data_IF_923245637023
#
_entry.id   IF_923245637023
#
_cell.length_a   1.000
_cell.length_b   1.000
_cell.length_c   1.000
_cell.angle_alpha   90.00
_cell.angle_beta   90.00
_cell.angle_gamma   90.00
#
_symmetry.space_group_name_H-M   'P 1'
#
loop_
_entity.id
_entity.type
_entity.pdbx_description
1 polymer ?
#
# COMPACT_ATOMS: atom_id res chain seq x y z
N UNK A 1 14.05 -2.05 -40.70
CA UNK A 1 13.06 -2.35 -39.92
C UNK A 1 13.78 -2.78 -38.68
N UNK A 2 13.97 -1.91 -37.85
CA UNK A 2 14.86 -2.39 -36.99
C UNK A 2 14.19 -2.83 -35.46
N UNK A 3 14.05 -4.44 -35.30
CA UNK A 3 13.80 -5.09 -33.93
C UNK A 3 14.11 -4.25 -32.43
N UNK A 4 13.58 -3.53 -32.43
CA UNK A 4 14.81 -3.21 -31.02
C UNK A 4 13.67 -4.01 -29.85
N UNK A 5 14.37 -5.14 -29.60
CA UNK A 5 14.14 -6.36 -28.63
C UNK A 5 14.93 -5.44 -27.70
N UNK A 6 14.14 -5.17 -26.86
CA UNK A 6 14.50 -4.88 -25.35
C UNK A 6 14.99 -5.69 -24.85
N UNK A 7 16.17 -6.09 -24.71
CA UNK A 7 16.30 -7.62 -23.25
C UNK A 7 15.93 -7.00 -22.27
N UNK A 8 15.08 -7.14 -21.68
CA UNK A 8 14.47 -7.62 -20.55
C UNK A 8 15.57 -8.19 -19.48
N UNK A 9 16.50 -7.34 -18.52
CA UNK A 9 17.26 -7.68 -17.61
C UNK A 9 16.69 -9.44 -17.04
N UNK A 10 17.26 -10.26 -16.73
CA UNK A 10 16.66 -11.30 -16.15
C UNK A 10 17.01 -10.58 -14.38
N UNK A 11 15.90 -10.02 -14.17
CA UNK A 11 15.68 -9.99 -12.41
C UNK A 11 15.13 -8.85 -12.20
N UNK A 12 14.44 -7.57 -12.79
CA UNK A 12 14.01 -6.61 -12.46
C UNK A 12 12.33 -7.12 -12.74
N UNK A 13 11.87 -7.02 -11.35
CA UNK A 13 10.78 -7.22 -10.95
C UNK A 13 9.44 -5.87 -11.50
N UNK A 14 8.88 -6.47 -12.58
CA UNK A 14 7.77 -5.15 -13.31
C UNK A 14 7.06 -4.25 -12.11
N UNK A 15 6.87 -2.95 -12.67
CA UNK A 15 6.70 -1.48 -11.69
C UNK A 15 5.40 -2.22 -10.82
N UNK A 16 4.54 -2.84 -11.14
CA UNK A 16 2.91 -3.08 -10.47
C UNK A 16 3.31 -4.45 -9.52
N UNK A 17 4.00 -5.21 -10.15
CA UNK A 17 4.50 -6.54 -8.90
C UNK A 17 4.91 -5.47 -8.09
N UNK A 18 6.24 -4.50 -8.01
CA UNK A 18 6.90 -4.42 -6.98
C UNK A 18 5.82 -3.32 -5.81
N UNK A 19 5.02 -2.58 -6.27
CA UNK A 19 3.94 -2.05 -5.91
C UNK A 19 2.77 -2.78 -5.00
N UNK A 20 2.49 -4.41 -5.64
CA UNK A 20 1.75 -5.53 -5.27
C UNK A 20 2.20 -6.00 -4.10
N UNK A 21 3.97 -6.17 -4.21
CA UNK A 21 4.66 -6.70 -3.25
C UNK A 21 4.89 -5.76 -2.23
N UNK A 22 4.81 -4.24 -2.39
CA UNK A 22 5.03 -3.30 -1.31
C UNK A 22 4.03 -3.12 -0.34
N UNK A 23 2.61 -3.41 -1.16
CA UNK A 23 1.56 -3.04 0.04
C UNK A 23 1.49 -4.30 0.35
N UNK A 24 1.95 -5.48 -0.13
CA UNK A 24 1.27 -6.96 0.61
C UNK A 24 3.03 -6.93 2.30
N UNK A 25 4.07 -6.40 1.82
CA UNK A 25 5.19 -6.13 2.89
C UNK A 25 4.78 -4.84 4.23
N UNK A 26 3.37 -3.95 3.64
CA UNK A 26 3.46 -2.77 4.45
C UNK A 26 2.41 -3.19 5.11
N UNK A 27 1.75 -4.24 5.15
CA UNK A 27 0.62 -4.60 5.96
C UNK A 27 0.85 -5.95 6.42
N UNK A 28 2.03 -6.58 6.13
CA UNK A 28 2.54 -7.72 6.53
C UNK A 28 2.94 -7.84 8.82
N UNK A 29 2.14 -8.40 8.63
CA UNK A 29 2.99 -8.41 10.38
C UNK A 29 3.72 -9.33 10.54
N UNK A 30 5.21 -9.39 10.92
CA UNK A 30 5.80 -10.40 11.13
C UNK A 30 6.70 -10.20 12.93
N UNK A 31 5.81 -11.14 13.47
CA UNK A 31 6.39 -11.34 14.86
C UNK A 31 7.79 -11.88 14.87
N UNK A 32 9.15 -11.78 14.91
CA UNK A 32 9.79 -12.62 14.95
C UNK A 32 10.59 -12.44 16.63
N UNK A 33 10.96 -13.51 17.27
CA UNK A 33 11.76 -13.15 18.53
C UNK A 33 11.15 -12.45 19.49
N UNK A 34 10.21 -11.63 19.22
CA UNK A 34 9.33 -10.85 20.21
C UNK A 34 9.88 -9.39 19.46
N UNK A 35 10.40 -8.76 18.49
CA UNK A 35 10.46 -8.01 18.19
C UNK A 35 9.34 -7.99 17.06
N UNK A 36 8.53 -6.82 16.83
CA UNK A 36 7.63 -6.57 15.28
C UNK A 36 8.63 -5.91 14.73
N UNK A 37 8.77 -6.93 13.72
CA UNK A 37 9.86 -6.70 12.31
C UNK A 37 8.60 -6.08 11.35
N UNK A 38 8.30 -4.57 11.79
CA UNK A 38 7.25 -4.00 10.90
C UNK A 38 8.11 -3.33 9.88
N UNK A 39 7.73 -4.21 8.55
CA UNK A 39 8.70 -3.95 6.91
C UNK A 39 7.62 -2.78 6.33
N UNK A 40 6.97 -2.53 7.20
CA UNK A 40 5.87 -1.51 6.61
C UNK A 40 6.98 0.21 5.94
N UNK A 41 7.84 0.53 6.74
CA UNK A 41 8.76 1.72 5.89
C UNK A 41 9.34 0.75 4.68
N UNK A 42 9.85 -0.32 4.59
CA UNK A 42 10.34 -0.71 3.37
C UNK A 42 9.25 -1.01 2.45
N UNK A 43 8.61 -1.58 3.19
CA UNK A 43 6.84 -1.88 1.77
C UNK A 43 6.37 -0.47 1.01
N UNK A 44 6.25 0.94 1.86
CA UNK A 44 6.17 1.85 0.84
C UNK A 44 7.35 2.39 0.48
N UNK A 45 8.27 1.75 0.65
CA UNK A 45 9.51 2.02 0.08
C UNK A 45 9.72 1.73 -1.53
N UNK A 46 9.05 0.36 -1.30
CA UNK A 46 9.07 -0.44 -2.56
C UNK A 46 7.51 0.38 -2.99
N UNK A 47 6.32 0.28 -2.60
CA UNK A 47 5.53 0.58 -3.66
C UNK A 47 6.26 1.96 -4.46
N UNK A 48 6.88 3.03 -3.51
CA UNK A 48 7.49 4.44 -4.22
C UNK A 48 8.57 3.67 -5.41
N UNK A 49 9.04 3.38 -5.63
CA UNK A 49 9.94 2.56 -6.47
C UNK A 49 9.76 2.28 -7.77
N UNK A 50 8.20 1.60 -7.29
CA UNK A 50 7.06 0.73 -8.62
C UNK A 50 6.48 2.09 -9.29
N UNK A 51 6.11 3.08 -8.27
CA UNK A 51 5.41 4.01 -8.61
C UNK A 51 6.43 4.94 -9.72
N UNK A 52 7.47 5.33 -9.42
CA UNK A 52 8.88 6.25 -9.84
C UNK A 52 9.18 5.50 -11.08
N UNK A 53 8.66 4.11 -11.71
CA UNK A 53 9.07 3.66 -12.26
C UNK A 53 8.06 3.76 -13.83
N UNK A 54 6.82 4.22 -13.41
CA UNK A 54 5.05 4.14 -14.00
C UNK A 54 5.09 5.80 -14.22
N UNK A 55 5.69 6.66 -13.51
CA UNK A 55 5.70 8.03 -13.67
C UNK A 55 6.17 8.61 -15.20
N UNK A 56 5.42 8.92 -15.88
CA UNK A 56 5.93 9.74 -17.09
C UNK A 56 5.69 11.27 -17.27
N UNK A 57 5.36 11.30 -16.42
CA UNK A 57 5.12 13.27 -16.43
C UNK A 57 5.48 13.54 -14.77
N UNK A 58 5.63 14.65 -14.52
CA UNK A 58 5.48 15.37 -13.30
C UNK A 58 3.76 15.32 -12.80
N UNK A 59 3.42 15.92 -13.29
CA UNK A 59 1.61 15.93 -13.52
C UNK A 59 1.09 14.34 -13.08
N UNK A 60 1.64 13.66 -13.48
CA UNK A 60 1.19 12.09 -13.53
C UNK A 60 0.56 11.41 -12.13
N UNK A 61 -0.60 11.03 -11.88
CA UNK A 61 -0.77 10.40 -10.83
C UNK A 61 -0.24 10.07 -10.13
N UNK A 62 0.25 8.87 -10.86
CA UNK A 62 1.67 8.12 -10.23
C UNK A 62 3.06 8.44 -9.29
N UNK A 63 2.93 10.33 -9.43
CA UNK A 63 3.56 11.28 -9.15
C UNK A 63 3.24 11.19 -7.73
N UNK A 64 1.73 11.75 -7.39
CA UNK A 64 1.09 11.89 -6.37
C UNK A 64 1.37 10.79 -5.31
N UNK A 65 0.75 9.69 -5.84
CA UNK A 65 0.84 8.16 -5.15
C UNK A 65 2.14 8.03 -5.18
N UNK A 66 3.38 8.03 -5.44
CA UNK A 66 4.95 7.81 -5.23
C UNK A 66 5.18 8.87 -3.99
N UNK A 67 4.71 10.47 -4.02
CA UNK A 67 5.25 11.30 -3.09
C UNK A 67 4.21 10.81 -1.70
N UNK A 68 3.06 10.19 -2.21
CA UNK A 68 1.95 9.59 -0.49
C UNK A 68 2.97 8.23 -0.30
N UNK A 69 3.49 7.61 -0.53
CA UNK A 69 4.07 6.26 -0.68
C UNK A 69 5.79 6.83 0.31
N UNK A 70 6.59 7.26 -0.22
CA UNK A 70 7.37 8.32 0.86
C UNK A 70 6.92 8.70 2.11
N UNK A 71 5.78 9.75 1.81
CA UNK A 71 5.53 10.64 3.35
C UNK A 71 4.93 9.07 4.27
N UNK A 72 4.56 7.97 3.85
CA UNK A 72 4.15 6.80 4.67
C UNK A 72 5.01 6.26 5.02
N UNK A 73 6.16 6.07 4.14
CA UNK A 73 7.33 5.27 4.61
C UNK A 73 8.28 5.99 6.16
N UNK A 74 8.17 7.51 5.62
CA UNK A 74 8.51 8.46 6.61
C UNK A 74 7.64 8.37 7.84
N UNK A 75 6.34 8.09 7.94
CA UNK A 75 5.55 8.13 8.89
C UNK A 75 5.14 6.74 9.88
N UNK A 76 5.61 5.30 8.92
CA UNK A 76 5.85 3.98 9.76
C UNK A 76 7.06 4.03 10.20
N UNK A 77 8.17 4.55 9.62
CA UNK A 77 9.28 4.82 10.02
C UNK A 77 9.51 5.80 11.79
N UNK A 78 8.74 7.03 12.04
CA UNK A 78 8.75 7.84 13.12
C UNK A 78 8.00 6.56 14.05
N UNK A 79 6.47 6.01 13.28
CA UNK A 79 5.98 4.95 14.96
C UNK A 79 6.96 4.01 14.89
N UNK A 80 7.74 3.35 14.10
CA UNK A 80 8.61 2.45 14.53
C UNK A 80 9.17 2.43 15.66
N UNK A 81 10.29 3.94 15.63
CA UNK A 81 10.86 4.52 16.39
C UNK A 81 10.36 4.81 18.18
N UNK A 82 9.01 5.37 17.58
CA UNK A 82 8.14 5.53 18.87
C UNK A 82 8.38 4.73 19.91
N UNK A 83 7.41 3.04 19.01
CA UNK A 83 7.64 1.81 19.70
C UNK A 83 8.30 1.57 20.08
N UNK A 84 10.21 1.93 19.90
CA UNK A 84 11.38 1.30 20.29
C UNK A 84 11.70 2.16 21.98
N UNK A 85 11.12 3.43 21.65
CA UNK A 85 11.50 4.46 22.73
C UNK A 85 10.54 3.72 23.94
N UNK A 86 10.54 2.59 24.75
CA UNK A 86 9.94 2.27 25.88
C UNK A 86 10.61 2.59 27.12
N UNK A 87 9.99 4.15 27.53
CA UNK A 87 10.24 4.84 28.62
C UNK A 87 9.52 3.78 29.68
N UNK A 88 10.16 3.60 30.58
CA UNK A 88 9.10 2.32 31.53
C UNK A 88 8.57 3.82 32.46
N UNK A 89 7.27 4.12 31.95
CA UNK A 89 6.53 4.88 32.82
C UNK A 89 4.76 4.93 32.38
N UNK A 90 4.11 4.72 33.11
CA UNK A 90 2.70 4.73 33.04
C UNK A 90 1.94 5.80 32.84
N UNK A 91 2.07 7.02 31.67
CA UNK A 91 1.63 7.81 30.87
C UNK A 91 1.24 6.92 29.56
N UNK A 92 0.15 7.23 28.70
CA UNK A 92 -0.36 7.09 28.19
C UNK A 92 0.35 8.21 27.21
N UNK A 93 1.25 7.70 26.14
CA UNK A 93 1.83 8.34 25.64
C UNK A 93 1.57 9.04 24.17
N UNK A 94 0.93 10.10 24.53
CA UNK A 94 0.16 10.52 23.64
C UNK A 94 0.33 10.96 21.89
N UNK A 95 1.86 10.12 21.74
CA UNK A 95 2.41 10.72 20.49
C UNK A 95 2.44 9.12 20.07
N UNK A 96 2.57 7.84 20.55
CA UNK A 96 1.92 6.99 20.28
C UNK A 96 0.40 6.58 19.75
N UNK A 97 -0.51 6.86 20.08
CA UNK A 97 -1.87 7.18 20.09
C UNK A 97 -1.80 7.98 18.57
N UNK A 98 -1.10 8.89 18.15
CA UNK A 98 -1.20 9.81 17.43
C UNK A 98 -0.50 9.27 16.04
N UNK A 99 0.91 8.22 16.67
CA UNK A 99 1.71 7.93 15.25
C UNK A 99 0.48 6.74 14.79
N UNK A 100 0.28 5.77 15.66
CA UNK A 100 -0.64 4.75 15.25
C UNK A 100 -1.77 5.31 14.45
N UNK A 101 -2.65 6.19 14.82
CA UNK A 101 -3.82 6.93 14.32
C UNK A 101 -3.29 7.45 12.94
N UNK A 102 -2.25 8.54 12.78
CA UNK A 102 -1.65 9.00 11.92
C UNK A 102 -1.43 7.89 10.31
N UNK A 103 -0.51 6.72 10.57
CA UNK A 103 -0.43 5.79 10.06
C UNK A 103 -1.34 4.83 9.58
N UNK A 104 -2.43 4.30 10.22
CA UNK A 104 -3.44 3.79 9.71
C UNK A 104 -4.13 5.02 8.68
N UNK A 105 -4.69 6.35 9.26
CA UNK A 105 -5.34 6.90 8.07
C UNK A 105 -3.92 7.09 6.68
N UNK A 106 -2.99 7.11 6.92
CA UNK A 106 -2.27 7.85 6.26
C UNK A 106 -1.72 6.48 4.72
N UNK A 107 -1.92 5.55 5.39
CA UNK A 107 -1.80 3.92 4.75
C UNK A 107 -3.19 3.94 4.17
N UNK A 108 -4.17 4.15 4.36
CA UNK A 108 -5.54 4.23 3.33
C UNK A 108 -5.70 5.46 2.25
N UNK A 109 -4.92 6.60 2.87
CA UNK A 109 -4.72 7.35 1.76
C UNK A 109 -3.78 7.26 0.54
N UNK A 110 -2.64 6.40 1.26
CA UNK A 110 -1.94 6.24 0.14
C UNK A 110 -1.92 5.33 -1.07
N UNK A 111 -2.83 3.88 0.19
CA UNK A 111 -3.40 3.27 -1.14
C UNK A 111 -4.33 3.36 -2.26
N UNK A 112 -5.26 4.21 -1.64
CA UNK A 112 -6.24 4.69 -2.16
C UNK A 112 -5.69 6.04 -3.58
N UNK A 113 -4.79 5.98 -3.19
CA UNK A 113 -3.89 7.05 -4.23
C UNK A 113 -2.79 6.23 -5.30
N UNK A 114 -2.42 4.88 -4.79
CA UNK A 114 -2.04 4.38 -5.60
C UNK A 114 -2.67 3.19 -6.44
N UNK A 115 -3.88 3.10 -6.34
CA UNK A 115 -4.89 2.06 -6.63
C UNK A 115 -5.62 3.07 -7.79
N UNK A 116 -6.12 4.12 -6.98
CA UNK A 116 -6.48 5.24 -8.54
C UNK A 116 -5.64 5.35 -9.50
N UNK A 117 -4.76 5.64 -9.31
CA UNK A 117 -3.58 5.61 -10.08
C UNK A 117 -3.75 4.81 -10.99
N UNK A 118 -3.28 3.96 -10.76
CA UNK A 118 -3.54 2.38 -11.47
C UNK A 118 -4.97 2.18 -12.36
N UNK A 119 -6.05 2.27 -11.61
CA UNK A 119 -6.87 2.24 -12.15
C UNK A 119 -7.38 3.36 -13.28
N UNK A 120 -7.08 4.35 -13.24
CA UNK A 120 -6.78 5.04 -13.99
C UNK A 120 -5.78 5.11 -15.17
N UNK A 121 -5.02 4.49 -15.29
CA UNK A 121 -4.05 4.10 -16.27
C UNK A 121 -4.79 2.67 -17.18
N UNK A 122 -5.27 2.06 -16.49
CA UNK A 122 -6.23 0.66 -16.89
C UNK A 122 -7.23 0.98 -17.69
N UNK A 123 -8.53 2.12 -17.29
CA UNK A 123 -9.53 2.63 -17.49
C UNK A 123 -8.99 3.35 -19.32
N UNK A 124 -7.89 3.88 -19.57
CA UNK A 124 -7.67 4.51 -20.69
C UNK A 124 -7.13 3.49 -21.59
N UNK A 125 -6.80 2.26 -21.13
CA UNK A 125 -6.76 1.17 -22.16
C UNK A 125 -7.83 -0.06 -22.49
N UNK A 126 -8.87 0.18 -22.17
CA UNK A 126 -10.27 -0.10 -22.72
C UNK A 126 -10.53 -1.76 -22.00
N UNK A 127 -10.09 -1.82 -20.69
CA UNK A 127 -10.02 -3.58 -20.26
C UNK A 127 -11.12 -3.68 -18.66
N UNK A 128 -12.43 -3.90 -18.95
CA UNK A 128 -13.73 -3.52 -18.16
C UNK A 128 -13.81 -4.52 -17.08
N UNK A 129 -13.69 -5.53 -17.06
CA UNK A 129 -14.08 -6.74 -15.82
C UNK A 129 -13.58 -6.17 -14.55
N UNK A 130 -11.81 -6.03 -15.26
CA UNK A 130 -10.92 -6.48 -13.83
C UNK A 130 -10.87 -4.83 -13.13
N UNK A 131 -11.47 -3.90 -13.82
CA UNK A 131 -12.01 -2.39 -13.14
C UNK A 131 -12.80 -2.40 -12.19
N UNK A 132 -13.53 -3.05 -12.09
CA UNK A 132 -14.84 -2.88 -11.19
C UNK A 132 -14.17 -3.68 -10.10
N UNK A 133 -13.59 -5.18 -10.08
CA UNK A 133 -12.61 -5.33 -8.72
C UNK A 133 -11.98 -4.73 -8.38
N UNK A 134 -11.28 -4.17 -8.73
CA UNK A 134 -10.27 -3.28 -8.23
C UNK A 134 -10.63 -1.96 -7.37
N UNK A 135 -11.82 -1.40 -8.18
CA UNK A 135 -12.88 -0.29 -7.75
C UNK A 135 -13.31 -0.61 -6.68
N UNK A 136 -14.24 -1.57 -6.42
CA UNK A 136 -14.69 -2.43 -5.18
C UNK A 136 -13.93 -3.00 -4.20
N UNK A 137 -12.43 -3.31 -3.86
CA UNK A 137 -11.70 -3.78 -3.38
C UNK A 137 -11.00 -2.38 -2.38
N UNK A 138 -10.95 -1.39 -2.99
CA UNK A 138 -10.07 -0.29 -2.92
C UNK A 138 -11.62 0.65 -1.83
N UNK A 139 -12.67 0.92 -2.35
CA UNK A 139 -13.89 1.25 -1.74
C UNK A 139 -13.95 -0.02 -0.15
N UNK A 140 -13.88 -1.03 -0.56
CA UNK A 140 -13.69 -2.18 0.91
C UNK A 140 -12.56 -1.63 1.91
N UNK A 141 -11.76 -1.46 1.46
CA UNK A 141 -10.22 -1.11 2.06
C UNK A 141 -10.76 0.36 2.63
N UNK A 142 -11.32 1.18 2.38
CA UNK A 142 -11.99 2.77 2.87
C UNK A 142 -12.44 2.24 4.03
N UNK A 143 -13.89 1.77 3.86
CA UNK A 143 -14.88 0.60 4.56
C UNK A 143 -14.50 0.34 6.11
N UNK A 144 -13.87 -0.46 5.70
CA UNK A 144 -12.65 -1.73 6.84
C UNK A 144 -11.90 -0.69 7.72
N UNK A 145 -10.87 -0.06 6.94
CA UNK A 145 -10.54 0.93 7.43
C UNK A 145 -10.99 1.93 8.50
N UNK A 146 -12.12 2.71 8.32
CA UNK A 146 -13.85 3.71 8.89
C UNK A 146 -13.70 2.37 10.01
N UNK A 147 -14.48 1.34 9.89
CA UNK A 147 -14.69 0.38 10.50
C UNK A 147 -13.85 -0.04 11.83
N UNK A 148 -12.24 -0.11 11.42
CA UNK A 148 -11.67 -0.36 11.96
C UNK A 148 -10.84 0.63 13.30
N UNK A 149 -11.19 2.15 12.76
CA UNK A 149 -10.94 3.65 13.41
C UNK A 149 -12.11 3.35 14.40
N UNK A 150 -13.19 3.06 13.86
CA UNK A 150 -14.49 2.90 15.23
C UNK A 150 -14.71 2.10 16.09
N UNK A 151 -13.93 1.11 16.18
CA UNK A 151 -13.79 -0.25 17.34
C UNK A 151 -12.58 0.46 18.41
N UNK A 152 -12.08 1.66 18.36
CA UNK A 152 -11.54 2.63 19.44
C UNK A 152 -12.36 3.19 20.07
N UNK A 153 -13.73 3.13 19.57
CA UNK A 153 -14.79 3.87 20.27
C UNK A 153 -15.88 3.71 20.82
N UNK A 154 -16.15 2.29 20.02
CA UNK A 154 -17.53 1.59 20.47
C UNK A 154 -17.12 0.69 21.46
N UNK A 155 -18.49 0.27 21.97
CA UNK A 155 -18.84 -0.89 23.15
C UNK A 155 -18.37 -2.12 22.50
N UNK A 156 -18.72 -2.04 21.11
CA UNK A 156 -19.05 -3.68 20.27
C UNK A 156 -17.70 -4.32 19.63
N UNK A 157 -17.32 -4.85 19.99
CA UNK A 157 -15.92 -5.71 19.62
C UNK A 157 -16.33 -6.12 18.57
N UNK A 158 -15.86 -5.14 17.23
CA UNK A 158 -15.88 -6.06 15.73
C UNK A 158 -14.70 -6.62 15.43
N UNK A 159 -13.23 -6.89 16.54
CA UNK A 159 -12.41 -6.97 15.73
C UNK A 159 -11.76 -7.80 15.20
N UNK A 160 -11.92 -9.24 15.81
CA UNK A 160 -11.79 -10.69 14.60
C UNK A 160 -12.11 -10.53 13.62
N UNK A 161 -13.36 -10.06 13.21
CA UNK A 161 -14.09 -10.02 12.04
C UNK A 161 -13.57 -8.86 10.88
N UNK A 162 -13.58 -7.80 11.54
CA UNK A 162 -12.76 -6.98 10.68
C UNK A 162 -11.61 -7.10 10.21
N UNK A 163 -10.67 -7.70 11.12
CA UNK A 163 -8.92 -7.84 11.20
C UNK A 163 -9.19 -9.05 9.68
N UNK A 164 -9.95 -9.75 9.95
CA UNK A 164 -10.34 -11.05 9.05
C UNK A 164 -10.55 -10.61 7.47
N UNK A 165 -11.81 -9.51 7.40
CA UNK A 165 -12.11 -9.14 6.69
C UNK A 165 -10.88 -8.11 5.83
N UNK A 166 -10.12 -7.23 6.66
CA UNK A 166 -9.28 -6.47 6.20
C UNK A 166 -7.86 -6.97 5.64
N UNK A 167 -7.73 -8.25 5.98
CA UNK A 167 -6.82 -9.00 5.97
C UNK A 167 -7.26 -9.78 4.22
N UNK A 168 -8.43 -9.86 4.24
CA UNK A 168 -8.73 -10.74 2.49
C UNK A 168 -8.79 -9.94 1.74
N UNK A 169 -9.41 -8.34 1.76
CA UNK A 169 -9.22 -7.39 1.10
C UNK A 169 -8.21 -6.87 0.40
N UNK A 170 -7.13 -6.92 1.39
CA UNK A 170 -5.79 -6.63 1.11
C UNK A 170 -5.36 -7.68 0.28
N UNK A 171 -5.42 -9.11 0.68
CA UNK A 171 -4.98 -9.98 -0.22
C UNK A 171 -5.38 -10.21 -1.69
N UNK A 172 -6.44 -9.79 -1.69
CA UNK A 172 -7.69 -10.07 -2.96
C UNK A 172 -6.63 -8.49 -4.05
N UNK A 173 -6.89 -7.50 -2.82
CA UNK A 173 -5.80 -6.38 -3.83
C UNK A 173 -4.85 -6.74 -4.26
N UNK A 174 -3.31 -7.33 -3.62
CA UNK A 174 -2.41 -7.65 -3.82
C UNK A 174 -2.69 -8.47 -5.10
N UNK A 175 -2.94 -9.76 -5.31
CA UNK A 175 -3.52 -10.78 -6.05
C UNK A 175 -4.37 -10.07 -7.36
N UNK A 176 -5.08 -9.17 -6.72
CA UNK A 176 -5.66 -8.83 -8.32
C UNK A 176 -4.72 -7.57 -9.01
N UNK A 177 -4.02 -6.85 -8.38
CA UNK A 177 -2.55 -6.53 -8.98
C UNK A 177 -1.61 -6.71 -9.28
N UNK A 178 -1.34 -7.96 -9.02
CA UNK A 178 -0.32 -9.11 -9.75
C UNK A 178 -1.04 -9.23 -11.11
N UNK A 179 -2.14 -9.50 -10.87
CA UNK A 179 -2.73 -10.59 -12.06
C UNK A 179 -2.97 -9.33 -13.26
N UNK A 180 -2.61 -8.45 -13.03
CA UNK A 180 -2.96 -6.83 -14.25
C UNK A 180 -1.55 -6.65 -14.39
N UNK A 181 -0.57 -6.72 -13.54
CA UNK A 181 0.91 -6.08 -13.80
C UNK A 181 1.24 -6.67 -15.15
N UNK A 182 0.51 -7.50 -15.75
CA UNK A 182 1.21 -8.11 -17.37
C UNK A 182 0.75 -7.19 -18.67
N UNK A 183 -0.26 -6.00 -18.10
CA UNK A 183 -0.56 -5.33 -19.26
C UNK A 183 -0.03 -4.26 -19.59
N UNK A 184 -0.32 -4.01 -20.96
CA UNK A 184 1.07 -3.44 -21.95
C UNK A 184 1.56 -1.70 -21.03
N UNK A 185 0.00 -1.35 -20.94
CA UNK A 185 0.02 -0.30 -20.32
C UNK A 185 0.92 0.12 -18.99
N UNK A 186 1.11 -0.64 -18.36
CA UNK A 186 1.76 -1.14 -16.70
C UNK A 186 2.95 -1.51 -16.64
N UNK A 187 3.53 -1.53 -18.37
CA UNK A 187 4.90 -1.60 -18.45
C UNK A 187 5.69 -0.38 -18.69
N UNK A 188 6.43 -0.38 -17.24
CA UNK A 188 7.48 0.94 -17.28
C UNK A 188 8.17 0.91 -18.16
N UNK A 189 8.22 2.23 -19.50
CA UNK A 189 9.23 2.00 -19.85
C UNK A 189 10.95 2.70 -19.54
N UNK A 190 11.53 2.01 -18.98
CA UNK A 190 12.63 2.02 -18.38
C UNK A 190 13.57 2.95 -19.51
#
# INVERSE_FOLDING_TARGET
MVMTGGADLPGTLRPVTKIAAGIGFAFAHFHVNGFDLLIDPLGWYMCAIGLGQLRRSPTDPFGRAGTAAVTMACVSLVALLSKGVRTSSLLENPLAHLSAFADTVGALIAVWLIVDAVLRRIRRSEAHAKLTLIDVLRWLMVGLGVLGLMDGYSPVDFGAEVDVAWFAATAALVITLYSVADRPCLVGYG
#
